data_IF_923435144973
#
_entry.id   IF_923435144973
#
_cell.length_a   1.000
_cell.length_b   1.000
_cell.length_c   1.000
_cell.angle_alpha   90.00
_cell.angle_beta   90.00
_cell.angle_gamma   90.00
#
_symmetry.space_group_name_H-M   'P 1'
#
loop_
_entity.id
_entity.type
_entity.pdbx_description
1 polymer ?
#
# COMPACT_ATOMS: atom_id res chain seq x y z
N UNK A 1 -27.05 -15.83 -63.84
CA UNK A 1 -26.30 -14.99 -62.76
C UNK A 1 -26.48 -13.77 -62.19
N UNK A 2 -26.99 -12.62 -62.77
CA UNK A 2 -27.19 -11.25 -63.30
C UNK A 2 -28.46 -11.02 -61.92
N UNK A 3 -29.55 -11.90 -61.74
CA UNK A 3 -30.73 -11.67 -61.22
C UNK A 3 -30.33 -11.80 -58.94
N UNK A 4 -28.73 -12.85 -59.13
CA UNK A 4 -28.31 -13.23 -57.99
C UNK A 4 -27.77 -11.85 -57.38
N UNK A 5 -27.05 -11.57 -57.83
CA UNK A 5 -26.19 -10.46 -57.21
C UNK A 5 -27.46 -8.63 -57.18
N UNK A 6 -28.47 -8.69 -57.75
CA UNK A 6 -29.66 -7.67 -57.32
C UNK A 6 -30.29 -8.03 -56.06
N UNK A 7 -30.57 -9.64 -55.97
CA UNK A 7 -31.06 -9.99 -54.52
C UNK A 7 -30.39 -9.57 -53.10
N UNK A 8 -28.67 -10.28 -53.99
CA UNK A 8 -27.80 -9.55 -52.28
C UNK A 8 -27.31 -8.39 -52.02
N UNK A 9 -27.99 -6.92 -53.21
CA UNK A 9 -27.54 -5.95 -53.43
C UNK A 9 -29.25 -5.49 -52.38
N UNK A 10 -30.28 -6.12 -52.58
CA UNK A 10 -31.30 -5.74 -51.77
C UNK A 10 -31.47 -6.04 -50.86
N UNK A 11 -30.88 -7.33 -50.12
CA UNK A 11 -31.10 -7.80 -48.68
C UNK A 11 -30.13 -6.99 -47.82
N UNK A 12 -28.94 -6.39 -48.72
CA UNK A 12 -28.21 -5.54 -47.67
C UNK A 12 -28.52 -4.04 -47.56
N UNK A 13 -29.29 -3.60 -48.21
CA UNK A 13 -30.29 -2.67 -48.52
C UNK A 13 -31.11 -2.42 -46.55
N UNK A 14 -31.63 -3.73 -46.89
CA UNK A 14 -32.99 -4.15 -45.81
C UNK A 14 -32.58 -4.15 -44.34
N UNK A 15 -30.91 -5.03 -43.94
CA UNK A 15 -30.14 -4.52 -42.82
C UNK A 15 -29.72 -3.25 -42.38
N UNK A 16 -29.58 -2.00 -43.26
CA UNK A 16 -29.29 -1.21 -42.68
C UNK A 16 -30.25 -0.13 -41.90
N UNK A 17 -31.69 -0.46 -42.17
CA UNK A 17 -32.90 0.09 -41.59
C UNK A 17 -33.55 -0.14 -39.91
N UNK A 18 -32.84 -0.95 -39.72
CA UNK A 18 -33.08 -1.65 -37.92
C UNK A 18 -32.14 -1.16 -37.25
N UNK A 19 -31.62 -0.12 -37.33
CA UNK A 19 -31.37 0.69 -35.90
C UNK A 19 -32.80 1.24 -35.61
N UNK A 20 -33.98 0.49 -34.70
CA UNK A 20 -34.98 1.16 -33.96
C UNK A 20 -33.60 1.79 -32.48
N UNK A 21 -33.41 3.34 -32.65
CA UNK A 21 -33.27 3.53 -31.49
C UNK A 21 -34.30 3.28 -30.48
N UNK A 22 -34.20 2.20 -29.96
CA UNK A 22 -35.29 2.07 -28.48
C UNK A 22 -34.87 3.41 -27.86
N UNK A 23 -36.01 4.38 -28.18
CA UNK A 23 -35.80 5.28 -27.22
C UNK A 23 -36.59 4.80 -25.94
N UNK A 24 -36.08 4.45 -25.10
CA UNK A 24 -35.99 3.99 -23.77
C UNK A 24 -36.43 5.31 -23.19
N UNK A 25 -37.95 5.38 -23.15
CA UNK A 25 -38.22 6.98 -22.22
C UNK A 25 -37.81 7.28 -21.13
N UNK A 26 -36.14 7.63 -21.05
CA UNK A 26 -35.46 8.43 -20.16
C UNK A 26 -36.02 9.48 -19.39
N UNK A 27 -37.32 9.11 -18.93
CA UNK A 27 -38.32 10.47 -18.15
C UNK A 27 -37.08 10.10 -16.66
N UNK A 28 -36.55 11.19 -16.31
CA UNK A 28 -36.55 11.87 -15.07
C UNK A 28 -37.52 12.57 -14.72
N UNK A 29 -37.80 11.87 -13.26
CA UNK A 29 -38.62 12.65 -12.41
C UNK A 29 -37.88 13.92 -12.51
N UNK A 30 -38.62 15.21 -11.86
CA UNK A 30 -37.80 16.33 -11.34
C UNK A 30 -36.98 16.27 -9.92
N UNK A 31 -35.63 16.11 -10.01
CA UNK A 31 -34.95 16.32 -8.72
C UNK A 31 -34.30 15.02 -8.53
N UNK A 32 -33.87 13.94 -9.85
CA UNK A 32 -33.00 12.99 -10.06
C UNK A 32 -31.56 13.78 -10.52
N UNK A 33 -30.48 13.73 -9.59
CA UNK A 33 -29.46 14.09 -9.78
C UNK A 33 -28.28 13.10 -9.41
N UNK A 34 -27.07 13.32 -10.45
CA UNK A 34 -25.76 11.95 -10.75
C UNK A 34 -24.54 13.04 -10.08
N UNK A 35 -23.85 12.54 -9.09
CA UNK A 35 -22.66 13.26 -8.96
C UNK A 35 -21.38 12.34 -8.75
N UNK A 36 -20.34 12.51 -8.67
CA UNK A 36 -18.85 11.54 -8.29
C UNK A 36 -19.23 11.62 -6.55
N UNK A 37 -18.63 10.27 -6.51
CA UNK A 37 -19.26 9.98 -4.87
C UNK A 37 -18.03 10.53 -4.29
N UNK A 38 -16.99 10.32 -4.98
CA UNK A 38 -15.70 10.90 -3.90
C UNK A 38 -15.34 12.41 -4.82
N UNK A 39 -14.38 13.16 -3.79
CA UNK A 39 -13.67 14.62 -4.81
C UNK A 39 -12.48 14.21 -5.01
N UNK A 40 -11.83 12.95 -4.66
CA UNK A 40 -10.54 12.24 -4.96
C UNK A 40 -10.37 10.62 -3.78
N UNK A 41 -9.53 10.23 -4.78
CA UNK A 41 -8.98 8.94 -4.71
C UNK A 41 -7.84 8.34 -5.22
N UNK A 42 -6.85 7.41 -3.96
CA UNK A 42 -5.53 7.12 -4.40
C UNK A 42 -5.51 5.49 -4.45
N UNK A 43 -4.78 5.27 -5.59
CA UNK A 43 -4.93 3.61 -5.65
C UNK A 43 -3.09 3.38 -5.54
N UNK A 44 -2.95 2.11 -5.21
CA UNK A 44 -0.87 1.64 -6.08
C UNK A 44 -1.73 1.31 -7.34
N UNK A 45 -0.62 1.44 -7.96
CA UNK A 45 -0.49 1.08 -9.48
C UNK A 45 -0.80 -0.70 -9.12
N UNK A 46 -0.25 -2.03 -8.18
CA UNK A 46 -0.51 -3.10 -8.15
C UNK A 46 -1.76 -3.66 -7.84
N UNK A 47 -2.90 -2.31 -7.74
CA UNK A 47 -4.19 -3.01 -7.06
C UNK A 47 -5.48 -3.39 -8.26
N UNK A 48 -4.82 -3.59 -9.35
CA UNK A 48 -5.38 -4.55 -10.13
C UNK A 48 -7.03 -3.57 -10.89
N UNK A 49 -7.87 -3.94 -10.63
CA UNK A 49 -9.53 -3.43 -11.03
C UNK A 49 -9.58 -2.40 -9.52
N UNK A 50 -10.06 -1.40 -9.49
CA UNK A 50 -10.67 -0.30 -8.69
C UNK A 50 -11.97 0.33 -9.48
N UNK A 51 -13.00 0.72 -8.81
CA UNK A 51 -13.99 1.17 -8.96
C UNK A 51 -14.34 2.52 -8.12
N UNK A 52 -14.21 4.04 -9.15
CA UNK A 52 -15.03 4.82 -8.84
C UNK A 52 -16.11 5.73 -9.29
N UNK A 53 -16.93 5.70 -7.50
CA UNK A 53 -18.14 5.56 -7.49
C UNK A 53 -18.89 6.38 -8.03
N UNK A 54 -20.21 6.58 -9.02
CA UNK A 54 -21.23 7.53 -9.09
C UNK A 54 -22.63 7.34 -8.23
N UNK A 55 -22.49 8.33 -7.75
CA UNK A 55 -23.76 8.32 -6.90
C UNK A 55 -24.87 8.92 -7.79
N UNK A 56 -26.55 8.31 -7.15
CA UNK A 56 -27.47 8.76 -7.80
C UNK A 56 -28.00 9.03 -6.52
N UNK A 57 -28.90 10.92 -6.65
CA UNK A 57 -29.50 10.68 -5.79
C UNK A 57 -31.55 11.25 -6.45
N UNK A 58 -32.19 10.62 -5.59
CA UNK A 58 -33.62 10.79 -5.56
C UNK A 58 -34.46 9.87 -6.59
N UNK A 59 -35.34 9.28 -6.69
CA UNK A 59 -35.76 8.45 -7.48
C UNK A 59 -36.25 8.53 -9.01
N UNK A 60 -35.15 7.54 -9.82
CA UNK A 60 -35.70 7.71 -11.22
C UNK A 60 -36.70 6.64 -11.34
N UNK A 61 -37.18 7.02 -12.72
CA UNK A 61 -37.87 6.01 -13.52
C UNK A 61 -37.65 5.43 -14.00
N UNK A 62 -36.71 4.68 -13.79
CA UNK A 62 -35.64 3.88 -15.22
C UNK A 62 -34.00 4.02 -14.63
N UNK A 63 -33.42 3.83 -15.89
CA UNK A 63 -31.76 3.24 -15.24
C UNK A 63 -31.35 4.74 -15.80
N UNK A 64 -30.24 5.25 -14.98
CA UNK A 64 -29.38 6.59 -15.51
C UNK A 64 -28.22 6.19 -16.54
N UNK A 65 -28.08 7.06 -17.60
CA UNK A 65 -26.94 6.16 -17.85
C UNK A 65 -25.93 8.02 -17.84
N UNK A 66 -25.16 7.86 -17.43
CA UNK A 66 -24.03 8.56 -17.27
C UNK A 66 -22.76 8.32 -18.64
N UNK A 67 -21.98 9.35 -19.09
CA UNK A 67 -20.88 9.50 -19.68
C UNK A 67 -19.94 10.51 -19.25
N UNK A 68 -18.95 9.73 -18.93
CA UNK A 68 -17.52 10.52 -18.19
C UNK A 68 -16.55 10.59 -19.62
N UNK A 69 -15.48 11.30 -19.13
CA UNK A 69 -14.25 11.76 -19.77
C UNK A 69 -13.26 11.52 -18.58
N UNK A 70 -11.89 11.73 -19.37
CA UNK A 70 -10.64 11.64 -18.57
C UNK A 70 -9.55 12.34 -19.06
N UNK A 71 -9.10 13.22 -18.14
CA UNK A 71 -8.19 14.26 -18.64
C UNK A 71 -6.89 13.92 -17.59
N UNK A 72 -6.04 13.94 -18.64
CA UNK A 72 -4.66 13.99 -18.09
C UNK A 72 -4.17 14.94 -17.23
N UNK A 73 -3.80 15.81 -15.74
CA UNK A 73 -3.39 16.41 -14.74
C UNK A 73 -2.35 16.33 -14.01
N UNK A 74 -1.91 17.33 -13.49
CA UNK A 74 -0.66 17.78 -12.58
C UNK A 74 1.20 17.48 -13.73
N UNK A 75 1.62 17.96 -13.08
CA UNK A 75 2.71 17.84 -13.05
C UNK A 75 3.66 16.28 -13.66
N UNK A 76 3.16 15.30 -13.53
CA UNK A 76 3.01 13.70 -13.81
C UNK A 76 1.67 13.07 -14.36
N UNK A 77 1.57 13.46 -15.57
CA UNK A 77 -0.11 12.55 -15.54
C UNK A 77 0.12 11.11 -16.21
N UNK A 78 -0.85 10.54 -15.27
CA UNK A 78 -1.09 9.35 -15.29
C UNK A 78 -2.30 9.45 -16.88
N UNK A 79 -1.57 8.21 -18.19
CA UNK A 79 -2.00 8.37 -19.53
C UNK A 79 -2.73 7.05 -19.36
N UNK A 80 -3.87 6.93 -20.42
CA UNK A 80 -4.89 5.87 -20.60
C UNK A 80 -3.93 4.80 -21.65
N UNK A 81 -4.58 3.69 -21.80
CA UNK A 81 -3.99 3.02 -22.28
C UNK A 81 -2.23 2.30 -22.00
N UNK A 82 -1.78 3.09 -21.32
CA UNK A 82 0.00 3.23 -20.32
C UNK A 82 0.09 3.03 -19.25
N UNK A 83 -0.50 3.63 -18.02
CA UNK A 83 -0.98 3.34 -16.72
C UNK A 83 -2.06 2.78 -16.19
N UNK A 84 -3.48 2.95 -16.62
CA UNK A 84 -4.50 2.20 -16.82
C UNK A 84 -5.39 2.28 -17.95
N UNK A 85 -6.60 1.53 -17.98
CA UNK A 85 -7.32 1.33 -18.85
C UNK A 85 -8.54 1.52 -18.07
N UNK A 86 -9.24 1.97 -19.00
CA UNK A 86 -11.24 2.08 -18.37
C UNK A 86 -12.04 1.17 -19.42
N UNK A 87 -12.56 0.64 -19.18
CA UNK A 87 -13.56 0.02 -19.68
C UNK A 87 -14.44 0.28 -20.18
N UNK A 88 -15.41 1.09 -19.76
CA UNK A 88 -16.35 2.18 -20.40
C UNK A 88 -16.21 3.06 -20.33
N UNK A 89 -16.74 4.24 -20.44
CA UNK A 89 -17.10 5.96 -20.47
C UNK A 89 -18.89 6.23 -20.33
N UNK A 90 -19.27 5.18 -20.34
CA UNK A 90 -20.95 5.01 -20.46
C UNK A 90 -21.77 4.25 -19.37
N UNK A 91 -21.70 4.72 -18.12
CA UNK A 91 -21.99 4.03 -17.13
C UNK A 91 -23.55 3.97 -17.05
N UNK A 92 -24.36 2.35 -17.13
CA UNK A 92 -25.66 2.23 -16.86
C UNK A 92 -26.10 2.23 -15.44
N UNK A 93 -26.47 2.40 -14.75
CA UNK A 93 -26.72 2.96 -13.57
C UNK A 93 -28.64 2.70 -13.38
N UNK A 94 -28.79 1.55 -12.56
CA UNK A 94 -29.83 1.11 -12.42
C UNK A 94 -30.35 0.93 -10.91
N UNK A 95 -29.52 1.22 -9.99
CA UNK A 95 -29.65 1.56 -8.54
C UNK A 95 -29.25 1.99 -8.04
N UNK A 96 -29.16 3.39 -7.40
CA UNK A 96 -28.39 4.32 -6.66
C UNK A 96 -27.06 4.61 -6.93
N UNK A 97 -26.36 3.55 -6.98
CA UNK A 97 -24.75 3.76 -7.45
C UNK A 97 -24.22 2.80 -8.49
N UNK A 98 -23.33 3.51 -9.59
CA UNK A 98 -22.47 3.29 -10.45
C UNK A 98 -21.08 3.46 -10.52
N UNK A 99 -20.32 2.22 -11.15
CA UNK A 99 -19.16 2.85 -10.69
C UNK A 99 -18.25 2.75 -12.56
N UNK A 100 -17.27 3.79 -12.16
CA UNK A 100 -16.06 3.45 -13.23
C UNK A 100 -15.29 2.53 -12.92
N UNK A 101 -15.05 1.95 -13.96
CA UNK A 101 -14.15 0.74 -13.50
C UNK A 101 -12.64 0.51 -14.71
N UNK A 102 -11.70 1.25 -13.39
CA UNK A 102 -10.30 0.79 -13.75
C UNK A 102 -9.46 0.05 -13.51
N UNK A 103 -8.76 -0.58 -14.72
CA UNK A 103 -7.71 -1.70 -14.78
C UNK A 103 -6.14 -0.59 -14.59
N UNK A 104 -5.82 -1.00 -13.39
CA UNK A 104 -4.57 -0.19 -13.31
C UNK A 104 -3.10 -1.30 -13.85
N UNK A 105 -2.25 -0.20 -13.80
CA UNK A 105 -0.79 -1.15 -15.32
C UNK A 105 0.03 -1.31 -14.02
N UNK A 106 0.45 -2.05 -13.25
CA UNK A 106 1.62 -2.58 -12.39
C UNK A 106 3.16 -2.99 -13.08
N UNK A 107 3.88 -1.83 -13.15
CA UNK A 107 5.60 -2.12 -13.42
C UNK A 107 6.42 -2.17 -12.89
N UNK A 108 7.23 -2.51 -12.90
CA UNK A 108 8.53 -2.60 -11.76
C UNK A 108 9.29 -1.78 -11.88
N UNK A 109 9.10 -0.52 -12.10
CA UNK A 109 9.72 0.91 -12.28
C UNK A 109 9.38 1.94 -11.04
N UNK A 110 10.18 2.32 -10.12
CA UNK A 110 10.45 3.24 -9.48
C UNK A 110 10.02 4.68 -10.07
N UNK A 111 8.39 5.45 -9.78
CA UNK A 111 7.98 6.46 -10.29
C UNK A 111 7.56 7.30 -9.62
N UNK A 112 7.59 8.36 -9.77
CA UNK A 112 6.32 9.23 -9.14
C UNK A 112 4.80 9.37 -9.42
N UNK A 113 4.61 9.31 -8.36
CA UNK A 113 2.86 9.54 -8.29
C UNK A 113 2.24 10.43 -10.07
N UNK A 114 1.32 9.37 -10.10
CA UNK A 114 0.56 10.34 -11.72
C UNK A 114 -0.84 10.49 -11.35
N UNK A 115 -1.12 11.20 -11.92
CA UNK A 115 -2.65 12.24 -11.52
C UNK A 115 -3.35 12.19 -12.80
N UNK A 116 -4.64 12.08 -12.79
CA UNK A 116 -5.73 12.09 -13.55
C UNK A 116 -6.82 12.62 -13.34
N UNK A 117 -7.96 13.37 -13.73
CA UNK A 117 -9.17 13.00 -13.51
C UNK A 117 -10.45 12.48 -14.04
N UNK A 118 -11.50 12.21 -13.34
CA UNK A 118 -12.77 11.51 -14.20
C UNK A 118 -13.70 12.63 -13.86
N UNK A 119 -14.42 13.10 -14.74
CA UNK A 119 -15.71 14.08 -15.13
C UNK A 119 -16.73 13.53 -15.45
N UNK A 120 -17.96 13.81 -15.14
CA UNK A 120 -19.54 13.55 -15.42
C UNK A 120 -19.49 14.90 -16.62
N UNK A 121 -19.45 14.52 -18.21
CA UNK A 121 -20.03 15.13 -18.61
C UNK A 121 -21.29 15.25 -19.50
N UNK A 122 -21.90 14.01 -18.98
CA UNK A 122 -23.21 14.05 -19.61
C UNK A 122 -23.94 13.36 -18.64
N UNK A 123 -25.58 13.24 -18.57
CA UNK A 123 -26.47 12.45 -18.12
C UNK A 123 -27.65 12.00 -18.78
N UNK A 124 -28.12 11.11 -19.11
CA UNK A 124 -29.81 10.84 -19.30
C UNK A 124 -30.69 9.92 -18.56
N UNK A 125 -31.40 10.54 -18.03
CA UNK A 125 -32.37 9.96 -16.92
C UNK A 125 -32.35 10.95 -15.36
N UNK A 126 -31.13 11.77 -15.51
CA UNK A 126 -30.61 12.00 -14.33
C UNK A 126 -30.15 13.91 -14.77
N UNK A 127 -30.24 14.61 -13.44
CA UNK A 127 -29.49 16.17 -13.68
C UNK A 127 -27.85 16.13 -13.72
N UNK A 128 -27.09 16.22 -13.76
CA UNK A 128 -25.78 16.32 -13.16
C UNK A 128 -25.20 17.48 -12.11
N UNK A 129 -25.14 16.50 -11.04
CA UNK A 129 -25.39 17.72 -9.33
C UNK A 129 -23.84 18.17 -9.59
N UNK A 130 -23.68 18.88 -8.19
CA UNK A 130 -22.53 19.71 -7.65
C UNK A 130 -20.95 19.18 -8.20
N UNK A 131 -20.84 17.61 -7.64
CA UNK A 131 -19.75 17.27 -7.71
C UNK A 131 -19.47 16.61 -8.81
N UNK A 132 -18.75 16.87 -9.77
CA UNK A 132 -18.82 16.12 -10.96
C UNK A 132 -17.62 15.38 -11.60
N UNK A 133 -15.94 15.48 -10.49
CA UNK A 133 -15.48 15.54 -10.80
C UNK A 133 -14.37 14.59 -9.68
N UNK A 134 -13.46 13.45 -9.93
CA UNK A 134 -12.88 12.54 -9.14
C UNK A 134 -11.57 12.98 -9.52
N UNK A 135 -10.71 13.48 -8.29
CA UNK A 135 -9.40 13.37 -8.83
C UNK A 135 -8.40 11.86 -8.66
N UNK A 136 -8.21 11.16 -9.22
CA UNK A 136 -7.35 10.30 -9.13
C UNK A 136 -5.72 9.96 -9.52
N UNK A 137 -5.16 10.04 -8.09
CA UNK A 137 -3.39 9.56 -7.94
C UNK A 137 -3.43 7.72 -8.27
N UNK A 138 -2.30 8.23 -8.86
CA UNK A 138 -1.95 6.05 -9.23
C UNK A 138 -0.51 6.61 -8.17
N UNK A 139 -0.18 5.00 -7.43
CA UNK A 139 0.64 5.77 -6.12
C UNK A 139 1.59 4.52 -6.73
N UNK A 140 3.03 4.75 -7.45
CA UNK A 140 4.07 3.37 -6.98
C UNK A 140 4.06 2.63 -5.97
N UNK A 141 4.16 1.34 -6.62
CA UNK A 141 4.49 0.61 -5.56
C UNK A 141 6.28 -0.16 -5.60
N UNK A 142 6.48 0.17 -6.04
CA UNK A 142 7.67 -0.46 -6.40
C UNK A 142 9.24 0.28 -5.26
N UNK A 143 8.92 1.66 -4.97
CA UNK A 143 9.44 1.99 -4.10
C UNK A 143 9.05 1.79 -2.66
N UNK A 144 8.06 0.92 -2.44
CA UNK A 144 7.38 0.10 -1.10
C UNK A 144 8.28 -0.85 -0.22
N UNK A 145 9.45 -0.17 -0.27
CA UNK A 145 10.53 -1.24 0.69
C UNK A 145 10.60 -1.79 1.54
N UNK A 146 9.64 -1.04 2.36
CA UNK A 146 9.01 -1.37 3.74
C UNK A 146 8.07 -2.25 4.04
N UNK A 147 7.70 -2.53 2.75
CA UNK A 147 6.11 -3.67 2.74
C UNK A 147 6.98 -4.89 2.32
N UNK A 148 8.03 -4.69 1.52
CA UNK A 148 8.88 -5.49 0.91
C UNK A 148 10.04 -6.09 1.85
N UNK A 149 10.36 -5.77 3.14
CA UNK A 149 10.91 -6.14 4.46
C UNK A 149 10.25 -6.33 4.62
N UNK A 150 8.95 -6.84 5.21
CA UNK A 150 8.13 -7.19 6.12
C UNK A 150 8.01 -8.84 5.89
N UNK A 151 7.56 -9.73 6.55
CA UNK A 151 7.35 -11.14 6.61
C UNK A 151 8.11 -12.10 7.40
N UNK A 152 8.43 -13.00 7.42
CA UNK A 152 9.48 -14.24 8.30
C UNK A 152 10.52 -14.16 7.75
N UNK A 153 11.63 -14.08 8.42
CA UNK A 153 13.18 -14.48 8.31
C UNK A 153 13.72 -15.04 9.16
N UNK A 154 15.04 -15.92 8.77
CA UNK A 154 16.16 -16.09 9.76
C UNK A 154 17.00 -15.40 10.39
N UNK A 155 17.28 -14.98 10.98
CA UNK A 155 18.39 -14.05 11.68
C UNK A 155 19.73 -15.08 12.42
N UNK A 156 20.48 -14.38 11.55
CA UNK A 156 22.28 -15.48 12.13
C UNK A 156 22.73 -14.60 12.71
N UNK A 157 23.21 -15.02 13.88
CA UNK A 157 24.18 -14.46 14.73
C UNK A 157 24.97 -14.94 15.61
N UNK A 158 25.92 -14.06 16.28
CA UNK A 158 26.96 -14.52 17.33
C UNK A 158 25.50 -14.09 19.04
N UNK A 159 25.34 -15.44 19.79
CA UNK A 159 24.52 -15.28 20.80
C UNK A 159 25.39 -15.58 21.98
N UNK A 160 25.81 -14.70 23.07
CA UNK A 160 26.32 -15.05 24.19
C UNK A 160 27.76 -15.64 23.64
N UNK A 161 28.35 -15.08 22.39
CA UNK A 161 29.62 -15.54 22.18
C UNK A 161 29.43 -17.17 21.11
N UNK A 162 28.43 -17.87 20.64
CA UNK A 162 28.38 -19.09 20.35
C UNK A 162 26.89 -18.34 19.09
N UNK A 163 27.61 -19.16 17.50
CA UNK A 163 26.99 -18.78 16.94
C UNK A 163 25.33 -19.20 16.78
N UNK A 164 24.18 -18.53 16.98
CA UNK A 164 23.33 -19.14 16.93
C UNK A 164 22.14 -18.45 15.67
N UNK A 165 21.14 -19.40 15.45
CA UNK A 165 19.87 -18.56 14.88
C UNK A 165 18.69 -18.71 15.12
N UNK A 166 17.70 -17.73 14.68
CA UNK A 166 16.31 -17.62 15.09
C UNK A 166 15.41 -17.60 13.77
N UNK A 167 13.90 -17.98 14.16
CA UNK A 167 12.87 -17.43 13.22
C UNK A 167 12.37 -16.43 13.92
N UNK A 168 12.04 -15.34 12.72
CA UNK A 168 12.08 -14.00 13.34
C UNK A 168 11.16 -13.26 12.34
N UNK A 169 10.23 -12.22 12.72
CA UNK A 169 9.24 -11.98 12.22
C UNK A 169 9.69 -10.56 11.86
N UNK A 170 9.74 -9.81 10.72
CA UNK A 170 9.44 -7.71 10.52
C UNK A 170 8.34 -7.82 10.35
N UNK A 171 7.69 -7.10 11.36
CA UNK A 171 5.90 -6.34 10.65
C UNK A 171 6.32 -5.03 10.66
N UNK A 172 5.26 -4.04 10.14
CA UNK A 172 5.16 -2.64 10.58
C UNK A 172 3.56 -2.48 9.91
N UNK A 173 3.11 -1.04 10.54
CA UNK A 173 2.10 -0.40 10.09
C UNK A 173 1.73 -1.03 8.69
N UNK A 174 0.80 -1.11 8.69
CA UNK A 174 -0.58 -1.30 7.43
C UNK A 174 -1.09 -0.12 6.82
N UNK A 175 -1.95 0.37 8.18
CA UNK A 175 -2.85 1.93 7.75
C UNK A 175 -1.24 2.86 7.55
N UNK A 176 -1.49 3.52 6.13
CA UNK A 176 -0.58 4.50 5.51
C UNK A 176 -0.87 6.25 6.54
N UNK A 177 -1.88 5.79 7.39
CA UNK A 177 -2.25 6.79 7.96
C UNK A 177 -1.19 6.74 9.75
N UNK A 178 -1.30 5.95 9.95
CA UNK A 178 -0.47 5.45 10.85
C UNK A 178 0.98 6.66 10.68
N UNK A 179 1.22 7.29 12.02
CA UNK A 179 2.63 7.69 12.51
C UNK A 179 3.91 6.60 11.79
N UNK A 180 3.87 5.91 12.34
CA UNK A 180 4.66 4.68 12.23
C UNK A 180 4.88 4.13 10.98
N UNK A 181 3.84 4.36 10.07
CA UNK A 181 4.04 4.13 8.44
C UNK A 181 5.59 4.55 7.87
N UNK A 182 6.18 3.73 7.19
CA UNK A 182 7.36 4.03 6.43
C UNK A 182 8.12 4.50 7.30
N UNK A 183 8.02 4.74 8.62
CA UNK A 183 9.27 4.88 9.66
C UNK A 183 10.10 3.93 10.32
N UNK A 184 9.22 2.68 10.94
CA UNK A 184 9.25 2.25 11.56
C UNK A 184 8.62 0.90 11.48
N UNK A 185 9.76 -0.31 11.63
CA UNK A 185 9.76 -1.72 11.41
C UNK A 185 9.63 -2.34 13.00
N UNK A 186 9.25 -3.64 13.16
CA UNK A 186 9.36 -4.30 14.48
C UNK A 186 9.92 -5.46 14.33
N UNK A 187 10.96 -6.28 15.14
CA UNK A 187 11.20 -7.36 14.79
C UNK A 187 11.02 -8.13 16.23
N UNK A 188 9.91 -9.38 16.19
CA UNK A 188 9.40 -10.29 16.91
C UNK A 188 10.16 -11.80 16.59
N UNK A 189 10.25 -12.40 17.58
CA UNK A 189 11.01 -13.69 17.87
C UNK A 189 12.47 -13.65 18.19
N UNK A 190 12.95 -12.67 18.27
CA UNK A 190 14.38 -12.31 18.72
C UNK A 190 14.85 -13.27 20.51
N UNK A 191 16.17 -13.79 20.02
CA UNK A 191 16.42 -15.02 21.32
C UNK A 191 15.80 -15.97 21.68
N UNK A 192 14.34 -16.60 20.39
CA UNK A 192 13.80 -17.65 20.66
C UNK A 192 12.49 -17.50 21.58
N UNK A 193 11.97 -15.90 21.79
CA UNK A 193 10.52 -15.77 22.16
C UNK A 193 9.80 -14.86 21.51
N UNK A 194 8.38 -15.61 20.73
CA UNK A 194 7.99 -14.53 20.17
C UNK A 194 7.32 -13.51 20.62
N UNK A 195 7.72 -13.19 21.94
CA UNK A 195 7.02 -12.01 23.01
C UNK A 195 8.08 -11.09 22.80
N UNK A 196 9.08 -11.19 22.25
CA UNK A 196 10.25 -10.34 22.54
C UNK A 196 10.15 -9.17 20.95
N UNK A 197 10.60 -7.94 21.40
CA UNK A 197 9.99 -7.15 20.25
C UNK A 197 11.12 -6.04 19.92
N UNK A 198 11.79 -5.78 18.83
CA UNK A 198 13.07 -4.97 18.55
C UNK A 198 12.16 -4.29 17.67
N UNK A 199 12.57 -2.78 17.83
CA UNK A 199 12.28 -1.85 17.38
C UNK A 199 13.08 -0.77 16.59
N UNK A 200 12.98 -0.90 15.09
CA UNK A 200 13.85 -0.57 14.12
C UNK A 200 13.45 1.27 13.41
N UNK A 201 14.10 1.65 13.17
CA UNK A 201 13.96 2.80 12.56
C UNK A 201 14.15 2.15 11.19
N UNK A 202 13.17 2.58 9.99
CA UNK A 202 13.48 3.06 8.55
C UNK A 202 13.16 4.19 7.93
N UNK A 203 14.89 4.29 6.85
CA UNK A 203 15.02 4.85 5.82
C UNK A 203 15.02 4.66 4.94
N UNK A 204 14.55 5.59 3.51
CA UNK A 204 14.52 4.92 2.33
C UNK A 204 14.75 6.91 1.33
N UNK A 205 15.81 6.36 0.58
CA UNK A 205 16.46 7.69 0.18
C UNK A 205 16.25 7.21 -1.40
N UNK A 206 14.44 7.84 -1.48
CA UNK A 206 14.14 7.88 -3.34
C UNK A 206 15.09 8.11 -4.46
N UNK A 207 15.85 9.11 -4.44
CA UNK A 207 16.37 9.68 -5.05
C UNK A 207 18.04 8.48 -5.57
N UNK A 208 18.08 8.01 -4.86
CA UNK A 208 19.28 6.46 -4.75
C UNK A 208 19.39 5.44 -5.05
N UNK A 209 18.05 5.13 -4.58
CA UNK A 209 17.33 4.01 -4.31
C UNK A 209 17.92 3.34 -3.58
N UNK A 210 18.20 3.11 -2.28
CA UNK A 210 18.81 2.72 -1.15
C UNK A 210 18.22 3.34 -0.21
N UNK A 211 18.39 2.58 0.93
CA UNK A 211 17.96 2.67 2.29
C UNK A 211 18.09 1.72 3.18
N UNK A 212 18.01 2.52 4.63
CA UNK A 212 18.45 1.53 5.89
C UNK A 212 17.40 1.10 6.79
N UNK A 213 17.62 0.06 7.60
CA UNK A 213 17.10 -0.10 8.65
C UNK A 213 18.23 -0.22 9.89
N UNK A 214 17.45 0.48 11.13
CA UNK A 214 18.59 0.61 12.29
C UNK A 214 17.84 0.07 13.60
N UNK A 215 18.68 -0.35 14.20
CA UNK A 215 18.14 -0.86 15.72
C UNK A 215 18.70 0.46 16.33
N UNK A 216 17.69 1.98 16.36
CA UNK A 216 18.06 3.06 16.67
C UNK A 216 17.36 3.34 17.66
N UNK A 217 16.26 2.83 18.46
CA UNK A 217 15.71 2.89 19.65
C UNK A 217 16.22 2.40 21.14
N UNK A 218 17.50 2.04 20.79
CA UNK A 218 18.21 1.66 22.21
C UNK A 218 18.08 2.61 23.23
N UNK A 219 17.56 2.17 24.47
CA UNK A 219 17.65 2.42 25.63
C UNK A 219 16.56 3.00 25.93
N UNK A 220 15.83 2.92 24.82
CA UNK A 220 14.12 4.27 24.75
C UNK A 220 12.98 2.78 25.12
N UNK A 221 13.35 1.53 24.52
CA UNK A 221 12.12 0.90 24.21
C UNK A 221 12.28 -0.35 24.86
N UNK A 222 11.16 -1.12 25.49
CA UNK A 222 11.31 -2.41 25.93
C UNK A 222 11.35 -3.23 24.88
N UNK A 223 12.62 -4.28 24.72
CA UNK A 223 12.32 -5.16 24.18
C UNK A 223 11.39 -6.57 24.57
N UNK A 224 11.43 -6.57 25.62
CA UNK A 224 11.34 -7.36 26.46
C UNK A 224 10.21 -7.20 27.45
N UNK A 225 8.75 -7.24 28.76
CA UNK A 225 8.53 -6.60 29.63
C UNK A 225 7.76 -8.00 30.63
N UNK A 226 7.78 -7.80 32.11
CA UNK A 226 7.19 -8.31 32.78
C UNK A 226 8.04 -9.90 33.00
N UNK A 227 9.42 -9.60 32.63
CA UNK A 227 10.01 -11.18 32.52
C UNK A 227 10.82 -10.88 34.51
N UNK A 228 10.57 -12.20 34.78
CA UNK A 228 10.66 -12.45 36.28
C UNK A 228 12.07 -13.60 36.48
N UNK A 229 13.25 -12.08 36.55
CA UNK A 229 14.61 -12.93 36.99
C UNK A 229 14.78 -13.14 38.42
N UNK A 230 15.19 -14.46 38.44
CA UNK A 230 15.12 -15.17 39.89
C UNK A 230 16.30 -14.23 40.35
N UNK A 231 15.70 -13.93 41.85
CA UNK A 231 16.58 -13.00 42.69
C UNK A 231 16.25 -11.45 42.34
N UNK A 232 15.98 -11.30 41.29
CA UNK A 232 15.41 -9.40 41.07
C UNK A 232 14.12 -9.31 40.75
N UNK A 233 13.02 -10.38 40.59
CA UNK A 233 11.72 -10.73 40.70
C UNK A 233 10.80 -10.05 38.80
N UNK A 234 10.46 -9.09 38.98
CA UNK A 234 9.41 -8.65 37.62
C UNK A 234 10.63 -7.70 36.88
N UNK A 235 10.88 -7.97 36.29
CA UNK A 235 12.05 -6.54 35.31
C UNK A 235 11.66 -6.38 33.97
N UNK A 236 11.69 -5.39 33.23
CA UNK A 236 12.13 -4.84 31.84
C UNK A 236 13.33 -4.93 31.01
N UNK A 237 13.23 -5.58 30.03
CA UNK A 237 14.53 -5.50 29.21
C UNK A 237 14.80 -4.79 28.12
N UNK A 238 15.82 -3.80 28.19
CA UNK A 238 16.05 -2.64 27.30
C UNK A 238 17.27 -3.22 26.29
N UNK A 239 16.95 -2.80 24.85
CA UNK A 239 18.37 -2.97 23.73
C UNK A 239 19.09 -1.82 24.47
N UNK A 240 20.84 -1.96 24.54
CA UNK A 240 21.53 -0.71 24.26
C UNK A 240 22.42 -1.67 22.68
N UNK A 241 23.39 -0.90 22.51
CA UNK A 241 24.76 -0.70 21.62
C UNK A 241 26.20 -1.33 22.92
N UNK A 242 26.92 -1.26 22.52
CA UNK A 242 27.97 -1.56 23.48
C UNK A 242 29.06 -0.61 22.53
N UNK A 243 29.88 0.42 23.20
CA UNK A 243 31.03 1.09 22.32
C UNK A 243 31.84 0.89 23.47
N UNK A 244 33.05 0.28 23.26
CA UNK A 244 33.93 -0.20 24.07
C UNK A 244 33.65 -1.11 25.05
N UNK A 245 33.60 -0.56 26.12
CA UNK A 245 33.30 -1.80 27.56
C UNK A 245 31.75 -1.20 28.40
N UNK A 246 30.77 -0.04 27.55
CA UNK A 246 29.96 0.92 27.93
C UNK A 246 29.09 0.59 27.35
N UNK A 247 27.74 0.49 27.70
CA UNK A 247 26.55 1.02 27.21
C UNK A 247 26.06 2.21 26.88
N UNK A 248 25.80 2.07 25.18
CA UNK A 248 25.43 3.33 24.12
C UNK A 248 23.80 3.29 23.55
N UNK A 249 23.37 4.32 23.34
CA UNK A 249 22.33 4.46 22.65
C UNK A 249 22.52 4.41 21.08
N UNK A 250 23.97 4.74 20.42
CA UNK A 250 24.12 4.71 19.59
C UNK A 250 23.76 3.39 18.46
N UNK A 251 22.93 3.83 17.76
CA UNK A 251 21.81 2.88 16.37
C UNK A 251 23.40 1.74 15.54
N UNK A 252 22.92 0.67 15.67
CA UNK A 252 23.51 -0.27 15.07
C UNK A 252 22.67 -0.15 13.68
N UNK A 253 23.33 -0.02 12.53
CA UNK A 253 22.31 0.12 10.87
C UNK A 253 22.94 -1.07 10.08
N UNK A 254 21.70 -1.11 9.73
CA UNK A 254 21.47 -2.51 8.50
C UNK A 254 21.19 -1.96 6.99
N UNK A 255 22.28 -2.75 6.34
CA UNK A 255 21.70 -2.89 4.78
C UNK A 255 20.91 -4.19 4.10
N UNK A 256 19.72 -3.73 3.30
CA UNK A 256 19.31 -4.61 2.66
C UNK A 256 19.75 -4.79 1.16
N UNK A 257 19.57 -6.28 0.72
CA UNK A 257 19.86 -6.97 -0.96
C UNK A 257 19.11 -5.92 -1.77
N UNK A 258 19.54 -5.76 -3.15
CA UNK A 258 18.21 -5.58 -4.18
C UNK A 258 17.21 -6.31 -4.31
N UNK A 259 17.89 -7.67 -4.10
CA UNK A 259 16.66 -8.45 -3.97
C UNK A 259 15.10 -8.99 -2.83
N UNK A 260 15.66 -7.64 -2.28
CA UNK A 260 15.06 -7.64 -0.65
C UNK A 260 15.24 -9.42 0.50
N UNK A 261 15.98 -9.92 -0.13
CA UNK A 261 16.03 -11.47 0.34
C UNK A 261 17.63 -11.62 2.05
N UNK A 262 18.35 -10.39 1.87
CA UNK A 262 18.76 -10.70 3.09
C UNK A 262 18.77 -8.79 3.75
N UNK A 263 19.47 -8.92 4.83
CA UNK A 263 19.80 -7.81 5.44
C UNK A 263 21.19 -7.83 6.27
N UNK A 264 21.74 -7.27 6.01
CA UNK A 264 23.56 -7.13 7.08
C UNK A 264 23.37 -6.02 7.90
N UNK A 265 23.37 -5.99 8.99
CA UNK A 265 24.13 -5.31 10.25
C UNK A 265 25.72 -4.77 10.31
N UNK A 266 25.50 -3.67 10.08
CA UNK A 266 27.06 -2.74 10.25
C UNK A 266 27.73 -4.07 12.08
N UNK A 267 29.51 -4.13 12.09
CA UNK A 267 29.81 -4.38 13.32
C UNK A 267 29.58 -3.77 14.36
N UNK A 268 28.88 -4.18 15.84
CA UNK A 268 28.38 -4.21 16.97
C UNK A 268 27.68 -5.06 17.36
N UNK A 269 27.56 -4.81 18.43
CA UNK A 269 26.81 -5.69 19.83
C UNK A 269 25.47 -5.21 20.71
N UNK A 270 24.50 -5.96 20.30
CA UNK A 270 23.25 -5.44 20.99
C UNK A 270 23.19 -6.10 22.79
N UNK A 271 22.85 -5.25 23.35
CA UNK A 271 23.29 -5.85 24.53
C UNK A 271 22.15 -5.27 25.59
N UNK A 272 21.54 -6.86 26.12
CA UNK A 272 19.99 -7.00 26.87
C UNK A 272 20.13 -6.27 28.19
N UNK A 273 19.76 -5.22 28.57
CA UNK A 273 20.09 -4.48 29.81
C UNK A 273 19.05 -4.82 30.72
N UNK A 274 18.78 -5.12 31.71
CA UNK A 274 17.73 -5.47 32.92
C UNK A 274 17.52 -4.62 33.65
N UNK A 275 16.65 -4.06 33.67
CA UNK A 275 15.45 -3.29 34.95
C UNK A 275 14.81 -3.43 35.78
N UNK A 276 14.70 -2.85 37.09
CA UNK A 276 13.51 -3.20 37.87
C UNK A 276 12.69 -2.45 37.66
N UNK A 277 11.69 -2.59 38.76
CA UNK A 277 10.24 -1.71 38.93
C UNK A 277 10.43 -0.38 39.06
N UNK A 278 11.77 -0.43 39.52
CA UNK A 278 12.08 1.02 39.73
C UNK A 278 12.74 1.71 38.92
N UNK A 279 13.30 1.15 37.79
CA UNK A 279 13.80 1.55 36.09
C UNK A 279 15.34 1.75 36.87
N UNK A 280 15.89 0.96 37.51
CA UNK A 280 16.99 1.43 37.64
C UNK A 280 17.85 -0.55 36.75
N UNK A 281 19.32 -0.59 36.81
CA UNK A 281 19.79 -1.02 36.19
C UNK A 281 20.34 -2.33 36.96
N UNK A 282 20.09 -3.79 36.85
CA UNK A 282 20.54 -4.64 37.60
C UNK A 282 21.48 -5.88 36.90
N UNK A 283 21.99 -5.44 35.99
CA UNK A 283 22.93 -6.16 34.85
C UNK A 283 22.06 -6.32 33.72
N UNK A 284 23.35 -7.46 32.92
CA UNK A 284 22.34 -7.98 31.18
C UNK A 284 22.26 -9.04 31.21
N UNK A 285 21.15 -9.82 30.13
CA UNK A 285 21.05 -10.95 29.88
C UNK A 285 21.13 -11.44 29.06
N UNK A 286 21.89 -10.91 28.02
CA UNK A 286 22.33 -10.94 26.49
C UNK A 286 22.97 -10.53 25.69
N UNK A 287 23.78 -10.89 24.74
CA UNK A 287 24.68 -10.52 23.92
C UNK A 287 24.38 -10.83 22.48
N UNK A 288 24.25 -10.44 21.54
CA UNK A 288 24.09 -10.38 20.11
C UNK A 288 24.89 -9.70 19.14
N UNK A 289 25.94 -10.00 19.00
CA UNK A 289 26.55 -9.58 17.46
C UNK A 289 26.82 -10.55 16.49
N UNK A 290 27.41 -9.60 15.07
CA UNK A 290 27.28 -10.46 13.51
C UNK A 290 25.92 -10.79 12.87
N UNK A 291 24.88 -9.94 13.39
CA UNK A 291 23.76 -10.01 12.21
C UNK A 291 23.74 -9.68 11.50
N UNK A 292 22.85 -10.93 10.22
CA UNK A 292 22.73 -10.70 9.33
C UNK A 292 21.39 -11.90 9.58
N UNK A 293 20.33 -11.45 8.22
CA UNK A 293 18.91 -12.03 8.06
C UNK A 293 18.89 -12.32 7.12
N UNK A 294 17.82 -13.44 6.42
CA UNK A 294 18.14 -13.82 5.17
C UNK A 294 16.26 -14.40 5.15
N UNK A 295 15.23 -13.37 4.22
CA UNK A 295 13.88 -13.84 3.93
C UNK A 295 13.29 -15.52 3.86
N UNK A 296 12.32 -16.08 4.30
CA UNK A 296 11.79 -17.00 4.17
C UNK A 296 11.11 -17.01 2.49
#
# INVERSE_FOLDING_TARGET
MKYIKLFMLLAVVAFMGSCSDDDESWNSKSGVTVSMENESMRFKESVGIVKVPIKVEGEANGPVSVTVEVKETGSNPAKENVHYYITTKTIKISDNTGNVELECVDDDKINDERTFEISIVSAKGATVGSNTTTAVTLRDNDSEFYEKLQGSWVMNCTYNKAPTKWDVKIVGATDENDKDYNKVLYITGMIGYQWTTAKLSYDYNKATGKGSVAFDYLGQYNFAEGVNFNGLGVCNVRLFSVAGNQLSEDPIYGTWSDDFKNITFDEGTLYGGVFDSSDAHKGGWFEISNITMTKK
#
